data_IF_064751941119
#
_entry.id   IF_064751941119
#
_cell.length_a   1.000
_cell.length_b   1.000
_cell.length_c   1.000
_cell.angle_alpha   90.00
_cell.angle_beta   90.00
_cell.angle_gamma   90.00
#
_symmetry.space_group_name_H-M   'P 1'
#
loop_
_entity.id
_entity.type
_entity.pdbx_description
1 polymer ?
#
# COMPACT_ATOMS: atom_id res chain seq x y z
N UNK A 1 31.06 -3.54 24.33
CA UNK A 1 30.02 -2.60 23.17
C UNK A 1 28.72 -4.02 23.88
N UNK A 2 27.93 -3.44 24.02
CA UNK A 2 26.52 -4.13 24.29
C UNK A 2 26.02 -5.05 22.63
N UNK A 3 26.20 -6.02 22.59
CA UNK A 3 24.99 -6.49 20.88
C UNK A 3 24.08 -6.03 21.53
N UNK A 4 23.15 -4.97 20.77
CA UNK A 4 21.80 -4.75 20.88
C UNK A 4 21.32 -5.74 19.98
N UNK A 5 20.79 -6.39 21.29
CA UNK A 5 19.92 -7.87 20.55
C UNK A 5 18.56 -7.15 19.84
N UNK A 6 19.14 -7.20 18.63
CA UNK A 6 17.61 -6.82 17.68
C UNK A 6 17.10 -8.17 17.98
N UNK A 7 15.55 -7.55 18.77
CA UNK A 7 14.65 -8.45 18.39
C UNK A 7 14.23 -8.85 17.23
N UNK A 8 13.89 -9.94 16.50
CA UNK A 8 13.34 -10.11 15.68
C UNK A 8 12.48 -9.48 15.20
N UNK A 9 12.61 -9.17 14.02
CA UNK A 9 11.35 -8.16 13.31
C UNK A 9 9.62 -9.23 13.68
N UNK A 10 9.87 -10.16 13.23
CA UNK A 10 8.85 -11.37 13.18
C UNK A 10 8.12 -11.03 14.80
N UNK A 11 8.74 -10.55 15.76
CA UNK A 11 7.87 -10.61 17.14
C UNK A 11 7.31 -9.76 17.66
N UNK A 12 7.37 -8.56 16.33
CA UNK A 12 6.34 -7.95 16.65
C UNK A 12 5.19 -7.55 15.58
N UNK A 13 4.59 -9.03 14.90
CA UNK A 13 3.35 -9.45 14.20
C UNK A 13 2.87 -10.36 15.08
N UNK A 14 1.68 -9.84 14.97
CA UNK A 14 0.82 -10.94 15.73
C UNK A 14 0.05 -11.88 14.41
N UNK A 15 0.56 -11.37 13.01
CA UNK A 15 -0.55 -12.05 12.05
C UNK A 15 0.83 -12.40 10.72
N UNK A 16 1.20 -12.86 9.91
CA UNK A 16 1.52 -12.73 8.72
C UNK A 16 1.47 -12.18 7.50
N UNK A 17 2.03 -11.26 7.19
CA UNK A 17 1.58 -10.47 5.29
C UNK A 17 0.59 -9.97 4.88
N UNK A 18 -0.14 -10.15 4.07
CA UNK A 18 -1.23 -9.22 3.20
C UNK A 18 -2.96 -10.15 4.42
N UNK A 19 -2.41 -10.95 4.78
CA UNK A 19 -3.88 -11.30 5.65
C UNK A 19 -3.98 -11.03 6.84
N UNK A 20 -3.31 -10.01 7.48
CA UNK A 20 -3.29 -8.97 8.40
C UNK A 20 -4.22 -7.84 8.45
N UNK A 21 -4.37 -7.53 6.92
CA UNK A 21 -5.41 -6.49 6.75
C UNK A 21 -6.68 -6.49 6.97
N UNK A 22 -7.40 -5.18 7.14
CA UNK A 22 -9.17 -5.10 7.43
C UNK A 22 -9.75 -6.16 6.46
N UNK A 23 -10.72 -6.65 7.01
CA UNK A 23 -11.62 -7.60 6.23
C UNK A 23 -12.22 -6.08 5.36
N UNK A 24 -12.31 -6.60 4.14
CA UNK A 24 -12.43 -5.21 2.42
C UNK A 24 -14.36 -4.62 3.38
N UNK A 25 -15.28 -5.43 3.70
CA UNK A 25 -16.67 -4.72 4.30
C UNK A 25 -16.61 -3.97 5.22
N UNK A 26 -15.56 -4.27 6.15
CA UNK A 26 -15.35 -3.42 7.54
C UNK A 26 -14.80 -1.97 7.04
N UNK A 27 -13.51 -2.20 6.06
CA UNK A 27 -12.98 -1.09 5.58
C UNK A 27 -13.72 -0.20 4.91
N UNK A 28 -14.99 -1.02 3.96
CA UNK A 28 -15.63 -0.20 3.09
C UNK A 28 -16.50 0.78 4.49
N UNK A 29 -16.73 0.05 5.09
CA UNK A 29 -18.04 0.94 6.01
C UNK A 29 -17.11 1.86 6.82
N UNK A 30 -15.65 1.85 6.60
CA UNK A 30 -14.87 2.99 7.39
C UNK A 30 -14.75 4.03 6.66
N UNK A 31 -14.75 3.63 5.28
CA UNK A 31 -14.42 4.82 4.51
C UNK A 31 -15.70 5.35 4.03
N UNK A 32 -16.77 5.13 3.79
CA UNK A 32 -18.22 5.44 3.99
C UNK A 32 -18.73 6.20 4.90
N UNK A 33 -18.65 5.87 6.03
CA UNK A 33 -18.43 6.73 7.35
C UNK A 33 -17.82 7.78 7.18
N UNK A 34 -16.95 7.84 6.75
CA UNK A 34 -15.73 8.78 6.88
C UNK A 34 -16.53 10.27 6.10
N UNK A 35 -17.14 9.89 4.96
CA UNK A 35 -18.16 10.93 4.16
C UNK A 35 -16.88 11.77 3.55
N UNK A 36 -15.85 11.76 3.36
CA UNK A 36 -14.75 12.31 1.96
C UNK A 36 -14.89 11.74 1.26
N UNK A 37 -15.46 11.82 0.17
CA UNK A 37 -15.59 11.87 -1.13
C UNK A 37 -15.04 12.76 -1.79
N UNK A 38 -13.51 12.91 -1.78
CA UNK A 38 -12.35 13.98 -2.54
C UNK A 38 -12.52 13.73 -4.11
N UNK A 39 -13.50 14.70 -4.20
CA UNK A 39 -13.93 15.07 -5.74
C UNK A 39 -12.95 15.74 -6.28
N UNK A 40 -12.02 15.52 -6.85
CA UNK A 40 -11.38 15.85 -8.19
C UNK A 40 -11.59 15.54 -9.72
N UNK A 41 -11.96 16.40 -10.35
CA UNK A 41 -11.84 16.45 -12.04
C UNK A 41 -10.52 16.02 -12.60
N UNK A 42 -9.34 15.38 -11.96
CA UNK A 42 -8.15 15.62 -12.20
C UNK A 42 -8.20 14.01 -11.99
N UNK A 43 -8.97 13.31 -10.83
CA UNK A 43 -8.72 11.75 -10.16
C UNK A 43 -9.94 10.69 -11.06
N UNK A 44 -8.55 10.19 -12.26
CA UNK A 44 -9.37 9.39 -12.92
C UNK A 44 -9.65 8.30 -12.12
N UNK A 45 -8.69 7.57 -11.39
CA UNK A 45 -9.43 6.30 -10.31
C UNK A 45 -9.07 7.08 -8.51
N UNK A 46 -10.30 6.71 -8.06
CA UNK A 46 -10.05 6.66 -6.45
C UNK A 46 -10.64 5.95 -5.76
N UNK A 47 -11.15 5.99 -4.72
CA UNK A 47 -11.45 5.19 -3.87
C UNK A 47 -13.36 4.86 -3.98
N UNK A 48 -13.71 5.06 -5.02
CA UNK A 48 -15.03 5.00 -5.44
C UNK A 48 -14.81 3.48 -6.38
N UNK A 49 -13.75 2.68 -7.08
CA UNK A 49 -13.67 1.93 -7.78
C UNK A 49 -12.81 0.68 -6.86
N UNK A 50 -12.19 1.33 -5.95
CA UNK A 50 -11.52 0.16 -5.15
C UNK A 50 -10.40 -0.59 -6.01
N UNK A 51 -9.56 0.15 -7.08
CA UNK A 51 -8.90 -0.39 -7.65
C UNK A 51 -7.13 -0.51 -6.85
N UNK A 52 -6.31 -1.04 -7.51
CA UNK A 52 -5.28 -1.22 -6.69
C UNK A 52 -3.88 0.02 -6.21
N UNK A 53 -4.50 1.16 -6.72
CA UNK A 53 -3.81 2.34 -6.74
C UNK A 53 -4.63 3.47 -7.25
N UNK A 54 -4.95 4.66 -6.86
CA UNK A 54 -4.86 5.96 -6.91
C UNK A 54 -4.33 6.92 -8.16
N UNK A 55 -5.06 7.00 -9.45
CA UNK A 55 -4.33 7.49 -10.38
C UNK A 55 -5.06 8.85 -10.88
N UNK A 56 -4.20 10.30 -10.90
CA UNK A 56 -4.22 11.75 -11.25
C UNK A 56 -3.44 12.21 -12.29
N UNK A 57 -4.68 12.73 -13.16
CA UNK A 57 -4.28 13.18 -14.53
C UNK A 57 -2.87 14.49 -14.02
N UNK A 58 -2.69 14.95 -14.58
CA UNK A 58 -1.59 16.05 -14.49
C UNK A 58 -1.91 16.95 -15.83
N UNK A 59 -3.01 16.66 -16.66
CA UNK A 59 -3.78 17.46 -17.62
C UNK A 59 -2.75 17.72 -19.02
N UNK A 60 -1.38 17.20 -18.92
CA UNK A 60 -0.71 17.38 -20.58
C UNK A 60 -0.51 16.03 -20.76
N UNK A 61 -1.42 14.90 -20.71
CA UNK A 61 -1.30 13.74 -21.21
C UNK A 61 -0.43 12.37 -20.88
N UNK A 62 -0.22 13.09 -19.20
CA UNK A 62 0.34 11.83 -18.51
C UNK A 62 -0.50 11.75 -17.55
N UNK A 63 -0.33 11.13 -16.31
CA UNK A 63 -0.93 10.65 -14.91
C UNK A 63 0.01 9.92 -14.13
N UNK A 64 -0.35 10.30 -12.55
CA UNK A 64 0.29 10.07 -11.56
C UNK A 64 -0.09 8.55 -11.25
N UNK A 65 0.30 7.24 -10.55
CA UNK A 65 -0.25 6.47 -10.06
C UNK A 65 0.07 6.49 -8.41
N UNK A 66 -0.44 6.31 -7.77
CA UNK A 66 0.22 6.52 -6.43
C UNK A 66 -0.53 5.34 -5.31
N UNK A 67 0.18 4.23 -5.22
CA UNK A 67 -0.66 3.61 -4.12
C UNK A 67 0.70 3.21 -2.29
N UNK A 68 -0.16 2.81 -1.72
CA UNK A 68 0.87 2.27 -0.46
C UNK A 68 -0.04 1.13 0.24
N UNK A 69 0.96 0.43 0.00
CA UNK A 69 0.51 -0.60 0.79
C UNK A 69 1.95 -1.24 2.01
N UNK A 70 1.10 -1.93 3.40
CA UNK A 70 2.10 -1.77 4.43
C UNK A 70 1.55 -3.13 4.87
N UNK A 71 2.57 -3.63 5.87
CA UNK A 71 2.17 -5.21 6.43
C UNK A 71 3.13 -5.14 7.48
N UNK A 72 3.15 -6.29 8.57
CA UNK A 72 3.47 -6.22 9.67
C UNK A 72 4.94 -7.11 8.84
N UNK A 73 6.03 -7.51 9.81
CA UNK A 73 7.16 -8.05 9.38
C UNK A 73 6.72 -9.92 9.46
N UNK A 74 7.21 -10.13 8.14
CA UNK A 74 7.13 -11.70 8.04
C UNK A 74 8.38 -12.30 8.06
N UNK A 75 9.74 -11.60 8.05
CA UNK A 75 10.86 -12.30 8.07
C UNK A 75 11.61 -11.23 8.72
N UNK A 76 12.77 -11.93 9.22
CA UNK A 76 13.45 -11.13 10.62
C UNK A 76 15.01 -10.04 9.80
N UNK A 77 15.32 -10.67 8.33
CA UNK A 77 16.61 -9.48 7.60
C UNK A 77 15.82 -8.59 7.23
N UNK A 78 15.83 -7.45 7.69
CA UNK A 78 15.29 -5.89 7.32
C UNK A 78 15.78 -6.07 5.65
N UNK A 79 16.71 -6.38 4.99
CA UNK A 79 17.02 -5.91 3.67
C UNK A 79 15.50 -6.82 2.97
N UNK A 80 15.66 -8.22 3.50
CA UNK A 80 14.72 -8.96 2.63
C UNK A 80 13.22 -8.29 3.26
N UNK A 81 13.07 -8.00 4.36
CA UNK A 81 11.56 -7.50 4.08
C UNK A 81 11.74 -6.33 3.29
N UNK A 82 12.27 -5.42 3.76
CA UNK A 82 12.16 -4.19 2.49
C UNK A 82 12.10 -4.55 1.25
N UNK A 83 13.20 -5.58 0.15
CA UNK A 83 12.47 -6.34 -0.82
C UNK A 83 11.00 -6.76 -0.73
N UNK A 84 10.53 -7.28 -0.11
CA UNK A 84 9.65 -7.68 -0.23
C UNK A 84 8.50 -6.90 -0.34
N UNK A 85 8.87 -5.94 0.73
CA UNK A 85 7.54 -4.72 0.83
C UNK A 85 7.84 -3.59 -0.82
N UNK A 86 8.63 -3.35 -1.08
CA UNK A 86 8.95 -2.56 -2.58
C UNK A 86 8.31 -3.70 -3.55
N UNK A 87 8.75 -4.84 -3.57
CA UNK A 87 8.29 -5.35 -4.42
C UNK A 87 6.59 -5.43 -4.58
N UNK A 88 6.18 -5.43 -3.25
CA UNK A 88 4.82 -5.66 -2.94
C UNK A 88 3.69 -4.37 -3.72
N UNK A 89 4.28 -3.24 -3.06
CA UNK A 89 3.92 -2.02 -3.46
C UNK A 89 4.17 -2.05 -4.89
N UNK A 90 5.11 -2.29 -5.91
CA UNK A 90 5.37 -2.02 -6.98
C UNK A 90 4.42 -2.84 -8.02
N UNK A 91 3.93 -4.12 -7.57
CA UNK A 91 2.79 -5.11 -8.05
C UNK A 91 1.62 -4.53 -8.29
N UNK A 92 0.89 -3.49 -7.25
CA UNK A 92 0.07 -2.67 -7.74
C UNK A 92 0.02 -1.34 -8.73
N UNK A 93 1.71 -1.06 -9.13
CA UNK A 93 1.93 -0.09 -10.02
C UNK A 93 1.60 -0.57 -11.42
N UNK A 94 2.18 -1.83 -11.36
CA UNK A 94 2.17 -2.36 -12.48
C UNK A 94 0.53 -3.01 -13.08
N UNK A 95 -0.19 -3.29 -11.95
CA UNK A 95 -1.71 -3.88 -12.23
C UNK A 95 -2.50 -3.08 -12.93
N UNK A 96 -1.71 -1.19 -12.49
CA UNK A 96 -2.16 -0.22 -13.05
C UNK A 96 -1.85 0.33 -14.49
N UNK A 97 -1.21 -1.01 -15.17
CA UNK A 97 -0.48 -0.03 -16.72
C UNK A 97 0.47 0.82 -16.41
N UNK A 98 0.60 0.93 -14.76
CA UNK A 98 1.84 2.38 -14.41
C UNK A 98 3.23 1.46 -14.80
N UNK A 99 4.36 2.19 -14.85
CA UNK A 99 5.73 2.14 -14.89
C UNK A 99 6.37 2.77 -13.19
N UNK A 100 7.04 2.39 -12.62
CA UNK A 100 7.54 2.68 -11.40
C UNK A 100 8.69 3.58 -11.50
N UNK A 101 8.58 4.96 -10.43
CA UNK A 101 9.92 5.81 -11.25
C UNK A 101 10.38 6.16 -9.66
N UNK A 102 9.82 5.39 -8.33
CA UNK A 102 11.00 5.50 -7.17
C UNK A 102 10.09 4.79 -6.36
#
# INVERSE_FOLDING_TARGET
MNEHNISNLTAFSSSGGCGCKLDPDYLKKIIGESGREVFSKNLIVGNLSNDDAAVYDLGDGTAIVNTTDFFTPIVDDPLSYGHIAATNAISDIYAMGGTPLM
#
